data_IF_176033015322
#
_entry.id   IF_176033015322
#
_cell.length_a   1.000
_cell.length_b   1.000
_cell.length_c   1.000
_cell.angle_alpha   90.00
_cell.angle_beta   90.00
_cell.angle_gamma   90.00
#
_symmetry.space_group_name_H-M   'P 1'
#
loop_
_entity.id
_entity.type
_entity.pdbx_description
1 polymer ?
#
# COMPACT_ATOMS: atom_id res chain seq x y z
N UNK A 1 -5.81 12.43 22.35
CA UNK A 1 -5.33 12.63 21.11
C UNK A 1 -6.71 11.76 20.19
N UNK A 2 -7.51 12.31 19.78
CA UNK A 2 -8.67 11.80 19.53
C UNK A 2 -8.25 11.22 17.85
N UNK A 3 -8.28 10.37 17.55
CA UNK A 3 -8.01 9.31 15.91
C UNK A 3 -9.58 9.17 15.53
N UNK A 4 -10.13 10.07 14.62
CA UNK A 4 -11.47 10.00 14.08
C UNK A 4 -10.41 9.09 12.92
N UNK A 5 -10.57 7.68 12.24
CA UNK A 5 -10.77 6.93 11.77
C UNK A 5 -12.45 7.23 11.52
N UNK A 6 -12.71 7.59 10.45
CA UNK A 6 -14.41 7.60 9.92
C UNK A 6 -14.52 5.77 9.82
N UNK A 7 -15.28 5.75 10.64
CA UNK A 7 -16.15 4.22 10.91
C UNK A 7 -14.71 2.96 9.86
N UNK A 8 -14.61 2.79 10.14
CA UNK A 8 -13.67 1.27 8.79
C UNK A 8 -14.88 0.35 8.62
N UNK A 9 -15.60 0.31 9.49
CA UNK A 9 -16.42 -0.83 9.38
C UNK A 9 -17.89 -0.05 7.91
N UNK A 10 -17.73 0.97 8.06
CA UNK A 10 -18.91 1.71 6.44
C UNK A 10 -17.98 1.43 5.04
N UNK A 11 -16.62 1.90 5.60
CA UNK A 11 -15.96 1.75 4.07
C UNK A 11 -15.70 0.60 3.64
N UNK A 12 -15.84 -0.52 5.00
CA UNK A 12 -15.21 -2.00 4.72
C UNK A 12 -16.37 -2.91 3.93
N UNK A 13 -17.83 -2.35 4.64
CA UNK A 13 -18.82 -3.18 4.39
C UNK A 13 -19.47 -2.44 3.07
N UNK A 14 -18.67 -1.74 2.10
CA UNK A 14 -19.56 -1.11 1.05
C UNK A 14 -18.63 -2.07 -0.05
N UNK A 15 -19.57 -1.89 -1.31
CA UNK A 15 -19.24 -2.78 -2.70
C UNK A 15 -18.22 -2.10 -3.04
N UNK A 16 -17.79 -1.48 -2.84
CA UNK A 16 -15.81 -0.74 -3.34
C UNK A 16 -15.25 -0.64 -2.50
N UNK A 17 -15.25 -1.51 -1.23
CA UNK A 17 -14.66 -1.29 -0.13
C UNK A 17 -12.83 -1.98 -0.77
N UNK A 18 -12.86 -2.22 -1.80
CA UNK A 18 -11.64 -3.23 -2.57
C UNK A 18 -10.67 -1.56 -2.91
N UNK A 19 -11.49 -0.46 -2.88
CA UNK A 19 -10.81 0.72 -3.49
C UNK A 19 -10.19 1.50 -2.03
N UNK A 20 -10.52 1.23 -1.19
CA UNK A 20 -10.22 1.45 0.60
C UNK A 20 -9.21 0.60 0.95
N UNK A 21 -8.99 -0.47 0.49
CA UNK A 21 -8.09 -1.38 1.13
C UNK A 21 -7.09 -1.52 0.24
N UNK A 22 -7.09 -0.84 -1.02
CA UNK A 22 -5.93 -1.38 -2.19
C UNK A 22 -4.93 0.22 -1.48
N UNK A 23 -5.91 1.00 -1.39
CA UNK A 23 -5.47 2.64 -0.93
C UNK A 23 -4.73 2.55 -0.08
N UNK A 24 -5.26 1.84 1.11
CA UNK A 24 -4.30 1.88 2.33
C UNK A 24 -2.89 1.06 1.75
N UNK A 25 -3.58 -0.18 1.22
CA UNK A 25 -1.77 -0.92 0.97
C UNK A 25 -0.49 -0.36 0.36
N UNK A 26 -1.48 0.88 -0.83
CA UNK A 26 -0.35 1.83 -1.70
C UNK A 26 0.21 2.88 -0.48
N UNK A 27 -0.85 2.97 0.49
CA UNK A 27 -0.53 4.41 1.32
C UNK A 27 1.08 4.22 2.23
N UNK A 28 1.15 2.42 2.56
CA UNK A 28 1.52 1.91 3.44
C UNK A 28 3.13 1.45 3.20
N UNK A 29 2.71 0.44 1.74
CA UNK A 29 3.99 -0.41 1.61
C UNK A 29 4.19 -0.39 0.29
N UNK A 30 3.57 0.65 -0.78
CA UNK A 30 4.54 1.31 -2.57
C UNK A 30 4.97 2.29 -1.81
N UNK A 31 6.15 1.91 -2.83
CA UNK A 31 7.36 2.80 -3.12
C UNK A 31 7.14 3.27 -4.64
N UNK A 32 8.02 4.21 -5.50
CA UNK A 32 8.24 4.50 -6.82
C UNK A 32 8.76 3.55 -7.16
N UNK A 33 9.59 2.50 -7.33
CA UNK A 33 10.06 1.86 -7.65
C UNK A 33 9.23 0.39 -7.38
N UNK A 34 8.36 -0.08 -6.63
CA UNK A 34 7.57 -0.98 -6.43
C UNK A 34 6.38 -0.74 -7.45
N UNK A 35 6.03 0.23 -7.54
CA UNK A 35 4.56 0.64 -8.39
C UNK A 35 5.04 0.58 -9.86
N UNK A 36 6.24 1.03 -10.17
CA UNK A 36 6.64 1.09 -11.47
C UNK A 36 7.22 -0.46 -12.21
N UNK A 37 7.64 -1.60 -11.33
CA UNK A 37 7.52 -2.73 -11.33
C UNK A 37 6.32 -3.60 -11.32
N UNK A 38 5.64 -3.04 -10.42
CA UNK A 38 4.50 -4.21 -10.39
C UNK A 38 3.33 -3.74 -11.68
N UNK A 39 3.25 -2.50 -11.98
CA UNK A 39 2.70 -2.16 -13.16
C UNK A 39 3.34 -2.98 -14.02
N UNK A 40 4.24 -2.57 -14.51
CA UNK A 40 5.24 -3.47 -15.19
C UNK A 40 4.68 -5.27 -15.53
N UNK A 41 4.87 -5.62 -14.29
CA UNK A 41 4.49 -7.18 -14.02
C UNK A 41 3.37 -7.67 -14.71
N UNK A 42 1.81 -6.84 -14.02
CA UNK A 42 0.46 -6.89 -14.19
C UNK A 42 0.37 -6.79 -15.46
N UNK A 43 1.20 -5.85 -16.36
CA UNK A 43 0.76 -4.66 -18.08
C UNK A 43 -0.71 -4.07 -17.91
N UNK A 44 -1.04 -3.25 -19.13
CA UNK A 44 -1.79 -2.06 -19.08
C UNK A 44 -3.00 -3.15 -19.46
N UNK A 45 -3.48 -4.29 -19.86
CA UNK A 45 -4.78 -5.27 -20.21
C UNK A 45 -5.00 -5.33 -18.92
N UNK A 46 -4.27 -5.65 -17.98
CA UNK A 46 -4.81 -5.75 -16.37
C UNK A 46 -5.85 -4.90 -16.08
N UNK A 47 -7.28 -4.85 -15.69
CA UNK A 47 -7.85 -4.31 -15.05
C UNK A 47 -7.63 -3.39 -13.94
N UNK A 48 -6.28 -3.74 -13.01
CA UNK A 48 -6.21 -3.27 -11.82
C UNK A 48 -4.72 -1.97 -12.41
N UNK A 49 -4.36 -2.16 -13.70
CA UNK A 49 -3.23 -1.03 -13.79
C UNK A 49 -3.77 0.43 -13.81
N UNK A 50 -4.79 0.61 -14.30
CA UNK A 50 -5.75 2.33 -14.36
C UNK A 50 -6.02 2.25 -12.98
N UNK A 51 -6.63 1.56 -12.09
CA UNK A 51 -7.01 1.77 -11.25
C UNK A 51 -6.16 2.36 -10.14
N UNK A 52 -4.57 1.45 -10.08
CA UNK A 52 -3.77 1.71 -9.14
C UNK A 52 -3.32 3.13 -9.72
N UNK A 53 -3.38 3.47 -10.65
CA UNK A 53 -2.40 4.74 -11.27
C UNK A 53 -3.69 5.90 -10.86
N UNK A 54 -4.91 5.45 -11.09
CA UNK A 54 -5.98 6.31 -10.07
C UNK A 54 -5.57 6.45 -8.78
N UNK A 55 -5.36 5.15 -7.67
CA UNK A 55 -5.32 5.48 -6.71
C UNK A 55 -4.37 6.31 -5.81
N UNK A 56 -3.38 6.31 -6.89
CA UNK A 56 -1.44 6.75 -6.38
C UNK A 56 -1.70 8.24 -7.12
N UNK A 57 -2.65 8.67 -8.01
CA UNK A 57 -2.50 10.05 -8.11
C UNK A 57 -3.48 10.58 -6.86
N UNK A 58 -4.39 10.17 -6.03
CA UNK A 58 -4.89 10.87 -5.15
C UNK A 58 -4.51 10.94 -3.69
N UNK A 59 -3.20 10.60 -3.52
CA UNK A 59 -2.03 10.98 -2.96
C UNK A 59 -1.32 12.62 -2.93
N UNK A 60 -1.39 13.27 -1.82
CA UNK A 60 -0.63 14.61 -1.90
C UNK A 60 -0.98 15.78 -0.15
N UNK A 61 -0.09 16.78 -0.18
CA UNK A 61 -0.41 17.17 0.68
C UNK A 61 -1.25 17.16 1.27
N UNK A 62 -2.89 17.42 1.33
CA UNK A 62 -3.89 17.21 2.39
C UNK A 62 -3.86 15.72 2.33
N UNK A 63 -3.48 14.66 2.05
CA UNK A 63 -3.57 13.17 2.46
C UNK A 63 -2.34 12.67 1.93
N UNK A 64 -1.32 12.88 2.75
CA UNK A 64 -0.07 12.02 2.28
C UNK A 64 -0.13 10.69 2.58
N UNK A 65 0.46 9.85 1.95
CA UNK A 65 1.23 8.68 2.54
C UNK A 65 1.40 8.40 3.84
N UNK A 66 1.12 6.86 4.05
CA UNK A 66 1.63 6.87 5.31
C UNK A 66 3.11 5.42 5.23
N UNK A 67 4.02 5.20 4.92
CA UNK A 67 5.04 4.67 4.94
C UNK A 67 5.35 3.99 5.72
N UNK A 68 5.25 2.54 5.74
CA UNK A 68 5.61 1.67 7.12
C UNK A 68 7.16 2.17 7.81
N UNK A 69 8.15 2.23 6.65
CA UNK A 69 9.21 3.01 7.39
C UNK A 69 9.60 3.96 8.31
N UNK A 70 8.37 5.09 7.97
CA UNK A 70 8.14 5.99 9.15
C UNK A 70 7.59 5.87 10.45
N UNK A 71 6.51 4.43 10.94
CA UNK A 71 6.13 4.28 11.73
C UNK A 71 6.97 4.22 12.96
N UNK A 72 6.71 4.96 13.66
CA UNK A 72 7.77 5.91 14.76
C UNK A 72 7.21 4.39 15.74
N UNK A 73 6.42 3.88 16.40
CA UNK A 73 6.16 2.80 16.99
C UNK A 73 6.68 1.22 16.88
N UNK A 74 6.97 0.66 15.84
CA UNK A 74 7.76 -0.60 15.46
C UNK A 74 8.83 -0.78 15.42
N UNK A 75 9.62 -1.21 16.24
CA UNK A 75 10.85 -1.50 16.06
C UNK A 75 11.81 -1.56 14.21
N UNK A 76 13.02 -0.52 14.58
CA UNK A 76 13.25 -0.70 13.21
C UNK A 76 13.67 -1.94 12.42
N UNK A 77 13.89 -2.88 13.00
CA UNK A 77 14.20 -4.42 12.63
C UNK A 77 12.75 -4.89 11.97
N UNK A 78 12.00 -4.85 12.93
CA UNK A 78 9.93 -4.83 12.53
C UNK A 78 9.99 -4.29 11.30
N UNK A 79 10.22 -2.75 10.91
CA UNK A 79 10.02 -2.20 9.89
C UNK A 79 10.40 -2.86 9.07
N UNK A 80 11.41 -2.54 8.61
CA UNK A 80 12.32 -3.44 7.20
C UNK A 80 11.72 -4.69 7.36
N UNK A 81 11.24 -5.36 8.16
CA UNK A 81 11.22 -7.25 7.72
C UNK A 81 9.64 -6.55 7.10
N UNK A 82 8.67 -5.82 7.59
CA UNK A 82 7.25 -5.66 7.14
C UNK A 82 7.17 -5.02 5.84
N UNK A 83 8.13 -4.32 5.43
CA UNK A 83 8.24 -3.40 4.31
C UNK A 83 8.89 -4.20 3.37
N UNK A 84 10.02 -5.39 3.61
CA UNK A 84 10.35 -6.23 2.56
C UNK A 84 9.35 -7.36 2.45
N UNK A 85 8.41 -7.28 3.61
CA UNK A 85 7.93 -8.73 3.38
C UNK A 85 6.25 -7.89 2.31
N UNK A 86 5.73 -6.94 2.39
CA UNK A 86 4.83 -6.54 1.55
C UNK A 86 5.37 -5.93 0.60
N UNK A 87 6.55 -5.75 0.45
CA UNK A 87 6.59 -4.72 -1.47
C UNK A 87 5.85 -5.07 -1.97
N UNK A 88 5.28 -4.02 -2.92
CA UNK A 88 4.21 -4.01 -4.10
C UNK A 88 4.62 -4.84 -4.84
N UNK A 89 6.09 -5.02 -5.88
CA UNK A 89 5.65 -6.24 -6.61
C UNK A 89 6.71 -7.17 -5.90
N UNK A 90 5.24 -8.25 -6.42
CA UNK A 90 5.48 -9.88 -6.01
C UNK A 90 7.50 -10.32 -6.42
N UNK A 91 7.80 -10.06 -7.49
CA UNK A 91 9.20 -10.47 -7.65
C UNK A 91 10.18 -9.84 -6.37
N UNK A 92 10.19 -8.95 -5.68
CA UNK A 92 10.74 -8.07 -4.90
C UNK A 92 10.40 -8.79 -3.62
N UNK A 93 9.31 -8.93 -3.00
CA UNK A 93 9.22 -9.55 -1.86
C UNK A 93 10.13 -10.97 -1.60
N UNK A 94 10.62 -10.77 0.02
CA UNK A 94 11.69 -11.16 0.44
C UNK A 94 10.46 -12.88 0.71
N UNK A 95 11.34 -13.91 0.76
CA UNK A 95 10.80 -15.51 1.15
C UNK A 95 10.67 -15.59 2.62
N UNK A 96 9.70 -17.08 2.84
CA UNK A 96 10.16 -16.93 4.38
C UNK A 96 11.18 -17.48 5.00
N UNK A 97 12.17 -17.84 4.25
CA UNK A 97 13.50 -18.39 4.50
C UNK A 97 14.31 -16.79 5.00
N UNK A 98 14.00 -15.88 4.27
CA UNK A 98 14.89 -14.62 4.33
C UNK A 98 14.22 -13.93 5.46
N UNK A 99 12.53 -14.11 5.47
CA UNK A 99 12.01 -13.81 6.99
C UNK A 99 13.01 -14.15 8.12
#
# INVERSE_FOLDING_TARGET
>A
MKWSFASPDEQLNAADAWGYILRLHLSYFADVDGVEQFLEHIREQNPLFDRILELIHTFGAENPRQPVECWGFLEPGLRDLVARMTYLDPRGRITAREA
#
